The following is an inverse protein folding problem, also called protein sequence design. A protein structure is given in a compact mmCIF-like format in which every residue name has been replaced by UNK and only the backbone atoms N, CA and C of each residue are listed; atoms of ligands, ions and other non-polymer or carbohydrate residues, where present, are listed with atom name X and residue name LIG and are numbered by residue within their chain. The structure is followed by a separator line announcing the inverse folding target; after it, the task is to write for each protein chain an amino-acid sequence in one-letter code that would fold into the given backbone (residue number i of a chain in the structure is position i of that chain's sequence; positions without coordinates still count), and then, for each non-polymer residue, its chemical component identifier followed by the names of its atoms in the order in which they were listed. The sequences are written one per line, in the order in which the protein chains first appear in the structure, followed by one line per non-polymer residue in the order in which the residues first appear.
data_IF_027466777681
#
_entry.id   IF_027466777681
#
_cell.length_a   1.000
_cell.length_b   1.000
_cell.length_c   1.000
_cell.angle_alpha   90.00
_cell.angle_beta   90.00
_cell.angle_gamma   90.00
#
_symmetry.space_group_name_H-M   'P 1'
#
loop_
_entity.id
_entity.type
_entity.pdbx_description
1 polymer ?
#
# COMPACT_ATOMS: atom_id res chain seq x y z
N UNK A 1 11.39 5.18 22.60
CA UNK A 1 9.83 5.77 21.99
C UNK A 1 8.92 5.87 22.66
N UNK A 2 8.35 7.47 22.86
CA UNK A 2 6.68 7.53 23.05
C UNK A 2 5.58 7.13 23.07
N UNK A 3 4.66 6.97 23.49
CA UNK A 3 3.37 6.33 22.80
C UNK A 3 3.01 7.28 22.15
N UNK A 4 3.04 8.80 21.58
CA UNK A 4 3.08 9.12 20.95
C UNK A 4 3.57 9.05 19.42
N UNK A 5 4.91 9.36 19.72
CA UNK A 5 5.81 8.56 18.22
C UNK A 5 5.12 7.27 17.55
N UNK A 6 4.84 6.17 18.97
CA UNK A 6 4.58 4.93 18.31
C UNK A 6 2.66 4.61 18.01
N UNK A 7 1.98 5.48 18.48
CA UNK A 7 1.38 5.67 17.60
C UNK A 7 0.81 6.89 16.52
N UNK A 8 1.76 7.63 16.17
CA UNK A 8 2.03 8.40 14.94
C UNK A 8 2.74 7.26 13.85
N UNK A 9 3.52 6.77 14.54
CA UNK A 9 4.18 5.48 12.87
C UNK A 9 3.23 4.23 12.87
N UNK A 10 2.83 3.80 13.75
CA UNK A 10 1.17 3.06 13.00
C UNK A 10 0.29 3.69 12.93
N UNK A 11 -0.24 4.74 12.80
CA UNK A 11 -1.16 5.37 11.56
C UNK A 11 -0.59 5.39 10.60
N UNK A 12 0.44 5.92 10.66
CA UNK A 12 1.19 6.35 9.06
C UNK A 12 1.50 4.71 8.41
N UNK A 13 1.69 4.25 8.86
CA UNK A 13 2.41 2.94 8.37
C UNK A 13 1.77 1.29 8.37
N UNK A 14 1.08 1.42 9.36
CA UNK A 14 -0.27 -0.09 9.11
C UNK A 14 -0.54 -0.79 8.03
N UNK A 15 -1.34 0.76 7.09
CA UNK A 15 -2.42 0.05 6.44
C UNK A 15 -1.06 -0.48 5.39
N UNK A 16 -0.21 0.60 4.94
CA UNK A 16 0.94 -0.20 4.38
C UNK A 16 1.65 -1.39 4.18
N UNK A 17 1.68 -1.62 5.55
CA UNK A 17 2.66 -2.64 5.96
C UNK A 17 1.28 -4.21 5.69
N UNK A 18 0.08 -3.84 6.46
CA UNK A 18 -1.02 -4.73 5.75
C UNK A 18 -1.38 -5.08 4.74
N UNK A 19 -0.92 -4.07 3.72
CA UNK A 19 -1.19 -4.20 2.42
C UNK A 19 0.06 -5.49 1.50
N UNK A 20 1.35 -4.94 1.85
CA UNK A 20 2.73 -5.67 1.77
C UNK A 20 2.11 -6.94 2.45
N UNK A 21 2.05 -7.04 3.55
CA UNK A 21 1.64 -8.74 4.14
C UNK A 21 0.96 -9.84 3.30
N UNK A 22 -0.40 -8.56 3.08
CA UNK A 22 -1.11 -9.46 2.07
C UNK A 22 -0.90 -9.79 0.17
N UNK A 23 -0.07 -8.99 -0.10
CA UNK A 23 0.75 -9.68 -0.79
C UNK A 23 1.22 -10.67 -1.00
N UNK A 24 1.92 -11.74 0.15
CA UNK A 24 2.48 -12.52 0.55
C UNK A 24 0.94 -13.71 0.76
N UNK A 25 0.61 -13.40 2.21
CA UNK A 25 -0.90 -14.17 2.78
C UNK A 25 -1.79 -14.38 1.67
N UNK A 26 -2.27 -13.39 0.61
CA UNK A 26 -3.88 -13.48 0.33
C UNK A 26 -4.86 -13.53 1.57
N UNK A 27 -4.50 -12.63 2.35
CA UNK A 27 -5.76 -13.04 3.47
C UNK A 27 -5.63 -11.67 4.29
N UNK A 28 -6.18 -11.02 4.24
CA UNK A 28 -6.10 -9.70 4.94
C UNK A 28 -5.99 -10.16 6.28
N UNK A 29 -6.87 -10.81 7.06
CA UNK A 29 -6.95 -10.86 8.33
C UNK A 29 -5.85 -11.51 9.12
N UNK A 30 -5.11 -12.27 8.51
CA UNK A 30 -3.66 -12.84 8.97
C UNK A 30 -2.87 -11.79 8.33
N UNK A 31 -3.15 -10.82 7.67
CA UNK A 31 -1.92 -9.83 7.06
C UNK A 31 -1.90 -9.06 8.39
N UNK A 32 -3.02 -8.25 8.96
CA UNK A 32 -3.12 -7.42 10.27
C UNK A 32 -2.95 -8.16 11.62
N UNK A 33 -3.12 -9.70 11.58
CA UNK A 33 -2.55 -10.19 12.50
C UNK A 33 -0.53 -10.12 12.77
N UNK A 34 -0.36 -10.30 11.25
CA UNK A 34 0.87 -10.27 10.98
C UNK A 34 1.86 -9.50 11.39
N UNK A 35 1.05 -7.92 11.00
CA UNK A 35 1.69 -6.50 11.18
C UNK A 35 1.23 -5.68 12.57
N UNK A 36 0.29 -6.62 13.08
CA UNK A 36 0.22 -6.25 14.89
C UNK A 36 1.20 -6.77 15.82
N UNK A 37 1.63 -8.02 15.29
CA UNK A 37 2.74 -8.29 16.13
C UNK A 37 3.93 -8.17 16.40
N UNK A 38 4.09 -7.33 14.85
CA UNK A 38 6.04 -6.78 14.34
C UNK A 38 5.47 -5.51 15.63
N UNK A 39 4.39 -4.70 15.24
CA UNK A 39 4.40 -3.88 16.28
C UNK A 39 4.55 -3.54 17.25
N UNK A 40 3.84 -4.88 17.94
CA UNK A 40 3.67 -5.32 19.31
C UNK A 40 5.14 -5.72 19.67
N UNK A 41 5.90 -5.97 18.54
CA UNK A 41 7.44 -6.59 19.51
C UNK A 41 8.47 -4.99 18.90
N UNK A 42 8.22 -4.19 18.46
CA UNK A 42 8.78 -2.84 18.42
C UNK A 42 8.33 -2.26 19.87
N UNK A 43 7.39 -2.17 20.30
CA UNK A 43 6.94 -2.12 21.56
C UNK A 43 7.21 -2.31 22.72
N UNK A 44 7.44 -3.51 22.82
CA UNK A 44 7.72 -4.47 23.79
C UNK A 44 9.29 -4.63 23.93
N UNK A 45 10.49 -4.61 22.83
CA UNK A 45 11.47 -4.52 23.18
C UNK A 45 11.84 -3.51 22.97
N UNK A 46 11.50 -2.05 22.94
CA UNK A 46 11.53 -0.71 23.11
C UNK A 46 13.07 -0.18 22.07
N UNK A 47 12.35 -0.85 20.79
CA UNK A 47 13.62 -0.87 19.79
C UNK A 47 13.52 1.23 19.19
N UNK A 48 14.37 1.09 19.29
CA UNK A 48 14.50 2.71 18.59
C UNK A 48 15.25 2.79 17.62
N UNK A 49 15.50 4.08 16.77
CA UNK A 49 15.66 3.64 15.69
C UNK A 49 16.28 5.44 15.26
N UNK A 50 17.40 5.60 14.39
CA UNK A 50 17.81 6.58 14.43
C UNK A 50 16.73 7.72 13.82
N UNK A 51 16.25 7.50 12.92
CA UNK A 51 15.49 8.24 11.37
C UNK A 51 14.58 7.19 10.82
N UNK A 52 13.34 7.70 10.24
CA UNK A 52 12.34 7.34 9.93
C UNK A 52 12.73 6.04 8.70
N UNK A 53 13.28 6.46 8.34
CA UNK A 53 13.87 5.46 6.90
C UNK A 53 14.46 4.20 7.48
N UNK A 54 15.35 3.88 8.69
CA UNK A 54 15.73 3.10 9.67
C UNK A 54 14.23 2.18 9.76
N UNK A 55 13.54 2.79 10.07
CA UNK A 55 12.39 2.79 11.04
C UNK A 55 11.30 1.45 9.85
N UNK A 56 10.90 2.45 8.75
CA UNK A 56 10.17 1.56 7.32
C UNK A 56 11.04 0.51 7.21
N UNK A 57 12.72 0.38 6.74
CA UNK A 57 12.96 -0.41 6.48
C UNK A 57 13.09 -1.43 7.66
N UNK A 58 13.38 -1.36 8.81
CA UNK A 58 13.07 -2.59 9.60
C UNK A 58 11.76 -2.69 9.65
N UNK A 59 10.34 -2.30 9.49
CA UNK A 59 9.44 -2.36 9.54
C UNK A 59 9.00 -3.38 8.37
N UNK A 60 9.32 -2.65 7.66
CA UNK A 60 8.77 -3.73 5.86
C UNK A 60 9.55 -4.53 5.91
N UNK A 61 10.63 -5.15 6.34
CA UNK A 61 11.56 -6.38 6.21
C UNK A 61 10.95 -7.01 7.33
N UNK A 62 10.78 -6.89 8.40
CA UNK A 62 10.43 -7.40 9.72
C UNK A 62 8.62 -8.15 9.15
N UNK A 63 8.07 -7.74 8.71
CA UNK A 63 6.42 -7.92 7.91
C UNK A 63 6.93 -8.77 7.03
N UNK A 64 7.62 -8.26 5.78
CA UNK A 64 8.16 -9.42 4.93
C UNK A 64 8.49 -11.02 5.01
N UNK A 65 9.37 -10.70 6.84
CA UNK A 65 10.10 -12.20 6.87
C UNK A 65 8.96 -13.42 7.52
N UNK A 66 8.16 -12.24 8.87
CA UNK A 66 6.89 -12.89 9.79
C UNK A 66 6.13 -13.57 8.91
N UNK A 67 6.09 -12.88 7.18
CA UNK A 67 4.75 -13.09 6.69
C UNK A 67 5.52 -14.72 5.84
N UNK A 68 6.78 -14.70 5.34
CA UNK A 68 7.32 -15.61 4.52
C UNK A 68 6.98 -16.70 5.74
N UNK A 69 7.71 -16.58 6.95
CA UNK A 69 7.55 -17.62 8.16
C UNK A 69 6.32 -18.16 8.30
N UNK A 70 4.84 -17.17 8.44
CA UNK A 70 3.62 -17.80 8.23
C UNK A 70 3.44 -18.79 7.20
N UNK A 71 3.76 -18.50 5.98
CA UNK A 71 3.60 -19.44 4.82
C UNK A 71 4.77 -20.63 4.84
N UNK A 72 5.70 -20.77 5.32
CA UNK A 72 6.87 -22.08 5.74
C UNK A 72 5.93 -22.90 6.85
N UNK A 73 5.79 -22.34 7.74
CA UNK A 73 4.85 -23.35 8.61
C UNK A 73 3.77 -23.71 8.18
N UNK A 74 2.45 -23.25 7.36
CA UNK A 74 1.78 -23.17 6.70
C UNK A 74 1.92 -24.84 5.80
N UNK A 75 2.88 -24.19 5.14
CA UNK A 75 3.48 -25.45 4.12
C UNK A 75 3.81 -26.54 4.67
N UNK A 76 4.76 -26.42 5.79
CA UNK A 76 4.85 -27.56 6.62
C UNK A 76 3.57 -28.54 6.82
N UNK A 77 2.50 -27.49 7.19
CA UNK A 77 1.61 -28.83 7.28
C UNK A 77 0.92 -29.18 6.20
N UNK A 78 0.90 -28.46 5.00
CA UNK A 78 0.16 -29.19 3.86
C UNK A 78 1.32 -29.69 2.79
N UNK A 79 0.89 -30.75 2.43
CA UNK A 79 1.73 -31.39 1.05
C UNK A 79 1.66 -30.79 -0.05
N UNK A 80 1.11 -29.34 -0.73
CA UNK A 80 0.47 -29.08 -1.78
C UNK A 80 1.94 -28.52 -2.24
N UNK A 81 2.66 -28.94 -4.06
CA UNK A 81 3.56 -28.40 -4.35
C UNK A 81 3.13 -27.31 -5.35
N UNK A 82 1.63 -27.17 -5.29
CA UNK A 82 1.58 -25.65 -5.89
C UNK A 82 2.05 -24.95 -5.34
N UNK A 83 2.09 -24.46 -3.57
CA UNK A 83 2.21 -23.80 -2.73
C UNK A 83 4.07 -23.35 -2.63
N UNK A 84 4.66 -24.64 -3.09
CA UNK A 84 6.19 -24.87 -3.29
C UNK A 84 6.32 -23.24 -4.30
N UNK A 85 6.44 -23.68 -5.24
CA UNK A 85 6.26 -22.82 -6.62
C UNK A 85 6.24 -21.53 -6.60
N UNK A 86 4.89 -20.89 -5.79
CA UNK A 86 4.23 -20.03 -5.00
C UNK A 86 5.07 -19.33 -4.06
N UNK A 87 5.99 -19.62 -3.30
CA UNK A 87 6.79 -19.48 -2.28
C UNK A 87 8.12 -19.13 -2.71
N UNK A 88 8.71 -19.75 -3.62
CA UNK A 88 9.88 -19.30 -4.13
C UNK A 88 9.70 -17.36 -5.22
N UNK A 89 8.44 -17.50 -5.66
CA UNK A 89 8.47 -16.37 -6.15
C UNK A 89 8.65 -15.13 -5.77
N UNK A 90 7.77 -15.36 -4.17
CA UNK A 90 7.31 -14.07 -3.48
C UNK A 90 8.83 -13.81 -2.52
N UNK A 91 9.47 -14.82 -2.58
CA UNK A 91 10.44 -14.98 -1.34
C UNK A 91 12.02 -14.11 -1.75
N UNK A 92 11.73 -13.80 -2.84
CA UNK A 92 13.16 -13.08 -3.92
C UNK A 92 12.59 -11.69 -3.24
N UNK A 93 13.95 -10.86 -3.28
CA UNK A 93 14.47 -9.71 -3.09
C UNK A 93 13.89 -8.69 -3.73
N UNK A 94 14.08 -8.77 -5.49
CA UNK A 94 12.99 -8.27 -6.82
C UNK A 94 11.50 -8.20 -6.47
N UNK A 95 10.85 -9.16 -5.71
CA UNK A 95 9.60 -8.91 -5.47
C UNK A 95 9.17 -8.47 -4.50
N UNK A 96 9.64 -8.28 -3.20
CA UNK A 96 9.69 -6.99 -2.05
C UNK A 96 10.38 -6.16 -2.32
N UNK A 97 11.04 -5.50 -2.74
CA UNK A 97 11.39 -4.37 -3.45
C UNK A 97 10.49 -3.98 -4.76
N UNK A 98 10.16 -4.53 -5.40
CA UNK A 98 8.84 -4.15 -6.54
C UNK A 98 7.27 -4.01 -5.24
N UNK A 99 7.05 -4.76 -4.27
CA UNK A 99 6.06 -4.68 -3.62
C UNK A 99 5.84 -3.15 -2.77
N UNK A 100 7.33 -3.17 -1.98
CA UNK A 100 7.53 -1.73 -1.51
C UNK A 100 7.55 -0.55 -2.04
N UNK A 101 7.48 -0.32 -3.26
CA UNK A 101 7.77 0.70 -3.89
C UNK A 101 6.09 1.10 -4.68
N UNK A 102 5.54 -0.25 -5.17
CA UNK A 102 4.13 -0.04 -5.41
C UNK A 102 3.47 0.50 -4.26
N UNK A 103 3.59 0.03 -2.86
CA UNK A 103 2.67 0.20 -1.95
C UNK A 103 2.68 1.85 -1.47
N UNK A 104 4.04 2.07 -1.20
CA UNK A 104 4.67 3.54 -0.98
C UNK A 104 3.92 4.68 -1.83
N UNK A 105 4.05 4.14 -3.35
CA UNK A 105 3.67 5.42 -4.51
C UNK A 105 2.40 5.05 -4.46
N UNK A 106 1.42 4.17 -4.18
CA UNK A 106 0.19 4.17 -4.04
C UNK A 106 -0.27 4.86 -2.67
N UNK A 107 0.42 4.83 -1.49
CA UNK A 107 0.57 5.73 -0.09
C UNK A 107 0.51 7.36 -0.69
N UNK A 108 1.49 7.50 -1.26
CA UNK A 108 1.59 9.24 -2.16
C UNK A 108 0.22 9.63 -2.68
N UNK A 109 0.10 8.88 -3.91
CA UNK A 109 -1.28 9.00 -4.64
C UNK A 109 -2.56 9.19 -3.84
N UNK A 110 -2.57 8.29 -2.97
CA UNK A 110 -3.59 8.25 -2.02
C UNK A 110 -3.85 9.52 -1.17
N UNK A 111 -2.63 10.10 -0.52
CA UNK A 111 -2.30 11.08 0.88
C UNK A 111 -2.67 12.11 -0.77
N UNK A 112 -2.18 12.06 -1.71
CA UNK A 112 -3.15 13.24 -2.78
C UNK A 112 -4.26 13.70 -2.91
N UNK A 113 -5.09 12.58 -3.07
CA UNK A 113 -6.41 12.57 -3.44
C UNK A 113 -7.35 12.92 -2.07
N UNK A 114 -6.83 12.40 -0.94
CA UNK A 114 -7.44 13.12 0.05
C UNK A 114 -7.15 14.86 0.30
N UNK A 115 -6.59 15.33 -0.01
CA UNK A 115 -6.38 16.47 -0.31
C UNK A 115 -7.38 17.68 -1.42
N UNK A 116 -8.74 16.50 -2.33
CA UNK A 116 -9.38 16.94 -3.11
C UNK A 116 -10.30 17.11 -2.43
N UNK A 117 -11.40 18.15 -3.03
CA UNK A 117 -12.78 18.15 -2.56
C UNK A 117 -13.20 16.53 -2.76
N UNK A 118 -14.20 16.45 -1.45
CA UNK A 118 -15.06 14.92 -1.88
C UNK A 118 -15.45 14.74 -3.25
N UNK A 119 -15.90 14.99 -3.96
CA UNK A 119 -16.63 15.00 -5.47
C UNK A 119 -15.77 14.51 -6.67
N UNK A 120 -14.24 15.27 -6.20
CA UNK A 120 -13.16 15.23 -7.22
C UNK A 120 -12.93 14.06 -6.48
N UNK A 121 -12.67 13.22 -5.06
CA UNK A 121 -12.31 12.38 -4.65
C UNK A 121 -12.47 10.97 -5.33
N UNK A 122 -13.46 11.22 -4.76
CA UNK A 122 -15.22 9.98 -5.30
C UNK A 122 -14.72 9.85 -6.69
N UNK A 123 -14.78 10.55 -7.56
CA UNK A 123 -14.72 10.56 -9.12
C UNK A 123 -13.42 10.04 -9.28
N UNK A 124 -12.29 10.09 -9.18
CA UNK A 124 -10.73 10.30 -9.29
C UNK A 124 -10.59 8.67 -8.50
N UNK A 125 -11.13 8.07 -7.45
CA UNK A 125 -10.61 6.90 -7.05
C UNK A 125 -11.74 5.75 -7.77
N UNK A 126 -12.59 6.16 -8.50
CA UNK A 126 -13.50 5.17 -9.80
C UNK A 126 -12.97 5.24 -10.64
N UNK A 127 -12.57 6.28 -10.95
CA UNK A 127 -11.54 6.27 -12.57
C UNK A 127 -10.26 5.46 -12.10
N UNK A 128 -9.54 5.00 -11.03
CA UNK A 128 -8.75 4.16 -10.65
C UNK A 128 -9.18 2.62 -10.54
N UNK A 129 -10.11 2.51 -10.42
CA UNK A 129 -10.88 1.48 -10.09
C UNK A 129 -11.55 1.19 -11.68
N UNK A 130 -10.95 1.62 -12.96
CA UNK A 130 -11.25 1.47 -14.46
C UNK A 130 -12.55 1.58 -15.06
N UNK A 131 -13.57 2.72 -14.11
CA UNK A 131 -14.47 3.05 -14.73
C UNK A 131 -14.79 4.16 -15.27
N UNK A 132 -15.28 3.81 -16.79
CA UNK A 132 -15.53 5.18 -17.65
C UNK A 132 -16.21 6.10 -16.81
N UNK A 133 -16.20 7.23 -18.02
CA UNK A 133 -16.74 8.34 -17.17
C UNK A 133 -18.45 8.72 -17.40
N UNK A 134 -18.91 7.21 -17.96
CA UNK A 134 -20.70 6.93 -18.40
C UNK A 134 -20.99 5.68 -17.15
N UNK A 135 -19.99 5.50 -16.49
CA UNK A 135 -20.35 4.55 -15.27
C UNK A 135 -19.60 5.55 -14.21
N UNK A 136 -19.19 6.33 -13.66
CA UNK A 136 -18.74 7.15 -12.91
C UNK A 136 -20.29 8.15 -12.72
N UNK A 137 -20.36 8.47 -14.03
CA UNK A 137 -22.07 9.56 -14.01
C UNK A 137 -22.81 8.77 -13.21
N UNK A 138 -23.30 7.37 -14.00
CA UNK A 138 -24.34 6.81 -13.65
C UNK A 138 -24.45 6.28 -12.03
N UNK A 139 -22.74 5.79 -11.85
CA UNK A 139 -22.98 5.58 -10.20
C UNK A 139 -23.20 6.38 -9.26
N UNK A 140 -22.89 7.59 -9.52
CA UNK A 140 -22.94 8.87 -8.65
C UNK A 140 -24.11 9.93 -8.93
N UNK A 141 -25.14 9.23 -9.94
CA UNK A 141 -26.20 9.98 -10.35
C UNK A 141 -26.26 11.85 -10.49
N UNK A 142 -24.88 11.91 -11.66
CA UNK A 142 -24.76 13.37 -11.77
C UNK A 142 -24.70 13.30 -13.11
N UNK A 143 -24.22 14.31 -14.37
CA UNK A 143 -24.09 14.67 -15.91
C UNK A 143 -22.58 13.96 -16.35
N UNK A 144 -22.83 13.51 -17.26
CA UNK A 144 -21.14 13.55 -17.81
C UNK A 144 -19.77 14.57 -17.65
N UNK A 145 -20.98 15.79 -18.07
CA UNK A 145 -20.03 16.89 -17.92
C UNK A 145 -19.53 17.39 -17.07
N UNK A 146 -20.49 17.12 -15.77
CA UNK A 146 -20.14 16.96 -14.37
C UNK A 146 -19.10 16.15 -13.83
N UNK A 147 -19.02 15.18 -14.16
CA UNK A 147 -17.38 14.12 -14.29
C UNK A 147 -16.44 14.47 -14.80
N UNK A 148 -16.45 15.10 -16.03
CA UNK A 148 -15.54 15.60 -17.44
C UNK A 148 -15.23 16.84 -16.48
N UNK A 149 -15.79 17.96 -16.14
CA UNK A 149 -15.14 18.82 -15.04
C UNK A 149 -14.81 18.81 -13.85
N UNK A 150 -15.20 17.93 -13.17
CA UNK A 150 -14.67 18.02 -11.80
C UNK A 150 -13.54 16.79 -11.99
N UNK A 151 -12.95 15.70 -12.91
CA UNK A 151 -11.46 15.12 -13.18
C UNK A 151 -11.07 16.52 -13.50
N UNK A 152 -11.01 17.54 -14.45
CA UNK A 152 -10.16 18.48 -15.06
C UNK A 152 -9.63 19.21 -13.38
N UNK A 153 -10.76 19.30 -12.56
CA UNK A 153 -10.24 20.23 -11.53
C UNK A 153 -9.27 19.53 -10.29
N UNK A 154 -9.48 18.21 -10.27
CA UNK A 154 -9.22 17.12 -9.62
C UNK A 154 -7.19 17.16 -10.16
N UNK A 155 -7.15 17.12 -11.37
CA UNK A 155 -5.81 16.87 -12.29
C UNK A 155 -4.67 18.23 -11.91
N UNK A 156 -5.82 19.10 -11.85
CA UNK A 156 -5.47 20.63 -11.84
C UNK A 156 -4.63 20.50 -10.45
N UNK A 157 -5.15 20.24 -9.28
CA UNK A 157 -4.81 20.18 -8.00
C UNK A 157 -3.69 18.95 -7.68
N UNK A 158 -4.11 18.00 -8.42
CA UNK A 158 -3.03 16.55 -8.29
C UNK A 158 -1.75 16.51 -8.52
N UNK A 159 -2.20 18.05 -10.32
CA UNK A 159 -0.24 17.65 -10.78
C UNK A 159 0.99 18.84 -9.57
N UNK A 160 0.47 19.68 -9.07
CA UNK A 160 2.04 20.34 -7.98
C UNK A 160 1.98 19.22 -6.89
N UNK A 161 0.48 18.58 -6.31
CA UNK A 161 0.98 17.61 -4.75
C UNK A 161 2.00 16.36 -5.33
N UNK A 162 1.87 16.26 -6.63
CA UNK A 162 2.61 15.11 -7.40
C UNK A 162 4.00 15.06 -8.12
N UNK A 163 3.96 16.11 -8.44
CA UNK A 163 5.25 16.83 -8.96
C UNK A 163 6.75 16.24 -8.59
N UNK A 164 7.10 16.17 -7.35
CA UNK A 164 8.54 15.61 -6.64
C UNK A 164 8.60 14.42 -7.06
N UNK A 165 7.45 14.13 -7.05
CA UNK A 165 7.43 12.05 -7.56
C UNK A 165 7.06 11.78 -8.85
N UNK A 166 7.04 12.45 -9.95
CA UNK A 166 6.61 12.04 -11.16
C UNK A 166 7.54 11.32 -11.65
N UNK A 167 9.11 11.05 -11.10
CA UNK A 167 9.96 10.18 -11.55
C UNK A 167 9.86 9.19 -11.17
N UNK A 168 9.05 8.82 -9.65
CA UNK A 168 8.84 7.18 -8.92
C UNK A 168 7.98 6.94 -9.31
N UNK A 169 6.44 8.08 -10.11
CA UNK A 169 5.54 7.27 -10.26
C UNK A 169 5.50 6.82 -12.01
N UNK A 170 6.67 7.45 -12.82
CA UNK A 170 7.02 7.01 -14.27
C UNK A 170 7.90 5.68 -14.23
N UNK A 171 8.50 5.24 -12.92
CA UNK A 171 9.14 4.41 -12.93
C UNK A 171 8.59 2.49 -12.82
N UNK A 172 7.48 3.19 -11.79
CA UNK A 172 6.57 2.03 -11.39
C UNK A 172 5.71 2.08 -12.90
N UNK A 173 5.13 2.60 -13.14
CA UNK A 173 4.65 2.44 -14.57
C UNK A 173 4.83 2.17 -15.45
N UNK A 174 6.31 2.10 -15.51
CA UNK A 174 6.91 1.24 -16.62
C UNK A 174 7.61 -0.04 -16.03
N UNK A 175 8.04 0.09 -14.78
CA UNK A 175 8.55 -1.68 -15.20
C UNK A 175 6.99 -2.10 -14.52
N UNK A 176 5.77 -1.77 -14.54
CA UNK A 176 4.29 -3.12 -14.82
C UNK A 176 4.36 -3.06 -16.49
N UNK A 177 4.77 -2.59 -17.13
CA UNK A 177 4.73 -3.19 -18.70
C UNK A 177 5.26 -4.40 -19.18
#
# INVERSE_FOLDING_TARGET
MTIKEYKSLFDELYVSLCLLSNKYLEDLDVAKDVVQDVFLKIWEDKIEFENINNTKAYLYTSVKNKSLDYLKSKRYKSTDFLSARKLEKVETESFFLREVVVIEASSIVEKAINELPDKCAAIIRLSLKEYTVSEIADELGVSINTVKTQKKIAYKRLRPLLEEYYFLIFFVLNIFK
#
